data_IF_361444355423
#
_entry.id   IF_361444355423
#
_cell.length_a   1.000
_cell.length_b   1.000
_cell.length_c   1.000
_cell.angle_alpha   90.00
_cell.angle_beta   90.00
_cell.angle_gamma   90.00
#
_symmetry.space_group_name_H-M   'P 1'
#
loop_
_entity.id
_entity.type
_entity.pdbx_description
1 polymer ?
#
# COMPACT_ATOMS: atom_id res chain seq x y z
N UNK A 1 -5.95 14.66 0.32
CA UNK A 1 -6.06 14.87 1.66
C UNK A 1 -6.81 14.16 2.27
N UNK A 2 -7.69 15.17 2.63
CA UNK A 2 -9.09 14.57 3.39
C UNK A 2 -10.00 13.73 3.44
N UNK A 3 -9.74 12.49 2.28
CA UNK A 3 -10.06 11.66 2.21
C UNK A 3 -9.27 10.46 2.78
N UNK A 4 -8.39 10.70 2.17
CA UNK A 4 -6.91 9.87 2.77
C UNK A 4 -7.04 9.59 4.07
N UNK A 5 -6.94 10.59 4.70
CA UNK A 5 -7.04 10.99 6.40
C UNK A 5 -7.85 10.21 7.08
N UNK A 6 -8.84 10.35 6.43
CA UNK A 6 -10.51 9.79 7.08
C UNK A 6 -10.54 8.08 6.74
N UNK A 7 -9.82 7.61 5.40
CA UNK A 7 -9.06 6.21 5.21
C UNK A 7 -8.29 5.66 6.22
N UNK A 8 -7.28 6.10 6.37
CA UNK A 8 -6.12 5.82 7.24
C UNK A 8 -6.94 5.82 8.32
N UNK A 9 -6.96 6.52 9.38
CA UNK A 9 -7.95 6.80 10.57
C UNK A 9 -8.70 5.69 10.74
N UNK A 10 -9.91 5.13 9.95
CA UNK A 10 -10.61 4.24 9.90
C UNK A 10 -10.23 2.70 9.58
N UNK A 11 -9.03 2.72 8.63
CA UNK A 11 -8.12 1.55 9.05
C UNK A 11 -7.31 1.05 10.12
N UNK A 12 -6.55 2.12 10.52
CA UNK A 12 -6.05 2.75 11.59
C UNK A 12 -6.38 1.86 13.24
N UNK A 13 -7.76 1.97 12.88
CA UNK A 13 -8.61 2.07 14.19
C UNK A 13 -8.72 0.60 14.13
N UNK A 14 -9.68 0.23 13.18
CA UNK A 14 -9.41 -1.33 12.69
C UNK A 14 -8.61 -2.47 12.92
N UNK A 15 -7.10 -1.88 12.48
CA UNK A 15 -6.13 -2.90 12.43
C UNK A 15 -5.81 -2.82 14.08
N UNK A 16 -5.78 -1.94 14.42
CA UNK A 16 -5.35 -1.84 16.31
C UNK A 16 -6.29 -3.01 16.52
N UNK A 17 -8.01 -2.95 16.50
CA UNK A 17 -8.46 -4.18 17.02
C UNK A 17 -7.94 -5.57 16.87
N UNK A 18 -7.88 -5.61 15.67
CA UNK A 18 -8.05 -7.39 15.05
C UNK A 18 -6.78 -7.74 14.47
N UNK A 19 -5.40 -6.78 14.81
CA UNK A 19 -4.64 -6.90 14.35
C UNK A 19 -3.05 -8.44 15.18
N UNK A 20 -2.92 -9.20 14.50
CA UNK A 20 -2.40 -9.85 15.23
C UNK A 20 -0.87 -9.48 15.48
N UNK A 21 -0.33 -7.88 15.51
CA UNK A 21 0.91 -7.62 15.32
C UNK A 21 0.72 -6.10 15.86
N UNK A 22 -0.08 -5.16 16.86
CA UNK A 22 -0.27 -3.79 17.18
C UNK A 22 0.49 -3.31 16.54
N UNK A 23 2.49 -3.66 16.30
CA UNK A 23 3.31 -2.32 16.49
C UNK A 23 3.24 -1.58 14.57
N UNK A 24 2.52 -2.44 13.49
CA UNK A 24 2.59 -2.54 12.55
C UNK A 24 1.71 -1.41 12.30
N UNK A 25 1.92 -0.42 11.41
CA UNK A 25 1.08 0.85 11.76
C UNK A 25 1.28 1.02 9.69
N UNK A 26 -0.43 0.99 9.17
CA UNK A 26 -0.71 0.69 8.22
C UNK A 26 -0.46 2.21 7.61
N UNK A 27 0.59 3.09 6.74
CA UNK A 27 0.50 4.13 6.20
C UNK A 27 0.37 3.85 4.60
N UNK A 28 0.17 4.78 3.78
CA UNK A 28 0.21 5.51 2.42
C UNK A 28 1.69 5.29 2.55
N UNK A 29 2.09 4.61 1.33
CA UNK A 29 3.54 4.68 1.20
C UNK A 29 3.95 5.40 -0.37
N UNK A 30 5.21 5.84 -0.56
CA UNK A 30 5.24 6.03 -2.31
C UNK A 30 5.03 5.16 -3.11
N UNK A 31 5.06 3.87 -3.18
CA UNK A 31 4.85 3.22 -4.24
C UNK A 31 3.27 2.80 -4.68
N UNK A 32 2.65 2.95 -2.96
CA UNK A 32 1.21 3.53 -3.28
C UNK A 32 0.66 4.70 -4.04
N UNK A 33 1.05 5.68 -3.42
CA UNK A 33 1.05 6.76 -4.47
C UNK A 33 1.05 6.65 -5.85
N UNK A 34 2.50 6.07 -6.44
CA UNK A 34 2.28 5.82 -7.88
C UNK A 34 1.73 4.81 -8.23
N UNK A 35 1.20 3.86 -7.76
CA UNK A 35 0.54 2.95 -8.27
C UNK A 35 -1.21 3.24 -8.38
N UNK A 36 -1.74 4.57 -7.59
CA UNK A 36 -2.86 5.13 -7.64
C UNK A 36 -2.61 6.14 -8.78
N UNK A 37 -1.95 6.74 -8.94
CA UNK A 37 -1.62 7.39 -10.59
C UNK A 37 -1.37 6.82 -11.74
N UNK A 38 -1.26 5.79 -11.37
CA UNK A 38 -1.13 4.81 -12.90
C UNK A 38 -2.46 4.62 -13.35
N UNK A 39 -3.30 3.69 -12.22
CA UNK A 39 -4.52 3.48 -12.39
C UNK A 39 -5.42 4.85 -13.28
N UNK A 40 -5.04 5.74 -12.39
CA UNK A 40 -5.68 6.92 -13.02
C UNK A 40 -5.64 7.53 -14.61
N UNK A 41 -4.02 7.32 -14.83
CA UNK A 41 -3.78 7.58 -15.97
C UNK A 41 -4.67 6.49 -17.18
N UNK A 42 -4.85 4.83 -16.87
CA UNK A 42 -5.34 4.29 -17.20
C UNK A 42 -6.78 4.48 -17.52
N UNK A 43 -7.40 4.96 -16.43
CA UNK A 43 -8.74 5.44 -16.19
C UNK A 43 -9.14 6.22 -17.32
N UNK A 44 -8.33 7.10 -17.56
CA UNK A 44 -8.29 8.56 -18.05
C UNK A 44 -8.36 8.30 -19.38
N UNK A 45 -7.37 7.45 -19.75
CA UNK A 45 -6.93 6.87 -21.37
C UNK A 45 -8.50 5.91 -21.75
N UNK A 46 -8.73 5.32 -21.32
CA UNK A 46 -10.02 4.17 -21.21
C UNK A 46 -11.28 4.74 -21.19
N UNK A 47 -11.66 6.05 -20.91
CA UNK A 47 -12.53 6.61 -20.35
C UNK A 47 -13.68 5.99 -18.91
N UNK A 48 -12.92 5.55 -17.97
CA UNK A 48 -13.36 4.45 -17.10
C UNK A 48 -13.77 5.60 -15.88
N UNK A 49 -14.77 5.06 -14.91
CA UNK A 49 -15.42 5.43 -13.81
C UNK A 49 -14.08 4.98 -12.97
N UNK A 50 -12.97 6.20 -12.66
CA UNK A 50 -12.17 5.81 -11.70
C UNK A 50 -12.82 5.01 -10.41
N UNK A 51 -13.34 5.73 -9.32
CA UNK A 51 -14.05 5.49 -7.93
C UNK A 51 -14.59 3.87 -8.23
N UNK A 52 -15.31 3.42 -9.57
CA UNK A 52 -15.73 2.49 -9.67
C UNK A 52 -14.64 1.08 -10.28
N UNK A 53 -13.59 1.66 -10.86
CA UNK A 53 -12.48 0.76 -11.19
C UNK A 53 -11.85 0.06 -9.82
N UNK A 54 -11.46 1.29 -9.20
CA UNK A 54 -10.80 1.81 -7.97
C UNK A 54 -11.17 0.50 -6.80
N UNK A 55 -12.71 0.58 -6.55
CA UNK A 55 -13.28 0.06 -5.99
C UNK A 55 -12.91 -1.47 -6.52
N UNK A 56 -13.52 -2.07 -7.79
CA UNK A 56 -13.26 -3.39 -8.04
C UNK A 56 -11.82 -3.93 -7.81
N UNK A 57 -10.63 -3.28 -8.01
CA UNK A 57 -9.27 -3.46 -7.59
C UNK A 57 -9.42 -3.40 -5.91
N UNK A 58 -9.96 -2.94 -5.29
CA UNK A 58 -10.14 -3.19 -3.49
C UNK A 58 -10.93 -4.40 -3.42
N UNK A 59 -12.12 -5.09 -4.17
CA UNK A 59 -12.61 -6.34 -4.00
C UNK A 59 -11.60 -7.40 -4.40
N UNK A 60 -11.18 -7.10 -5.62
CA UNK A 60 -9.70 -8.56 -6.12
C UNK A 60 -8.85 -8.15 -5.05
N UNK A 61 -8.55 -7.60 -4.35
CA UNK A 61 -7.21 -7.66 -3.47
C UNK A 61 -8.22 -8.48 -2.13
N UNK A 62 -9.24 -7.79 -1.67
CA UNK A 62 -9.73 -8.80 -0.44
C UNK A 62 -9.74 -9.84 -0.71
N UNK A 63 -10.23 -10.42 -2.05
CA UNK A 63 -10.60 -11.79 -2.72
C UNK A 63 -8.91 -12.90 -2.35
N UNK A 64 -7.66 -12.11 -2.88
CA UNK A 64 -6.85 -12.64 -3.15
C UNK A 64 -6.44 -12.69 -1.49
N UNK A 65 -6.29 -11.99 -0.49
CA UNK A 65 -6.42 -11.85 0.76
C UNK A 65 -6.68 -12.80 1.54
N UNK A 66 -7.94 -13.20 1.02
CA UNK A 66 -9.13 -14.57 1.67
C UNK A 66 -8.18 -15.93 1.78
N UNK A 67 -8.19 -16.06 0.00
CA UNK A 67 -7.55 -17.34 -0.66
C UNK A 67 -5.98 -17.26 -0.26
N UNK A 68 -5.07 -16.13 0.01
CA UNK A 68 -3.87 -16.52 0.72
C UNK A 68 -3.58 -16.91 1.67
N UNK A 69 -4.58 -16.34 2.68
CA UNK A 69 -4.77 -16.94 4.11
C UNK A 69 -5.10 -18.18 4.51
N UNK A 70 -6.34 -18.68 3.50
CA UNK A 70 -6.85 -20.04 3.54
C UNK A 70 -5.51 -21.32 3.25
N UNK A 71 -5.08 -20.45 1.41
CA UNK A 71 -3.52 -21.77 1.33
C UNK A 71 -2.70 -21.19 1.78
N UNK A 72 -2.73 -20.67 3.37
CA UNK A 72 -1.38 -20.20 4.02
C UNK A 72 0.12 -19.85 3.01
N UNK A 73 -0.40 -18.93 2.40
CA UNK A 73 0.56 -18.31 1.62
C UNK A 73 1.96 -17.20 2.09
N UNK A 74 1.53 -17.45 4.09
CA UNK A 74 2.09 -16.80 4.40
C UNK A 74 3.52 -17.73 4.91
N UNK A 75 3.37 -18.95 4.25
CA UNK A 75 4.98 -19.73 4.24
C UNK A 75 5.64 -19.52 3.24
N UNK A 76 5.41 -18.88 2.25
CA UNK A 76 6.01 -17.87 1.14
C UNK A 76 7.28 -17.30 2.15
N UNK A 77 6.67 -16.37 3.02
CA UNK A 77 7.46 -16.08 3.74
C UNK A 77 9.16 -16.20 4.01
N UNK A 78 9.13 -17.66 3.95
CA UNK A 78 10.08 -18.39 4.96
C UNK A 78 11.05 -18.34 3.65
N UNK A 79 10.96 -18.06 2.29
CA UNK A 79 11.46 -18.00 0.97
C UNK A 79 12.57 -16.71 1.22
N UNK A 80 11.68 -15.38 1.42
CA UNK A 80 12.18 -14.89 1.26
C UNK A 80 13.81 -14.37 2.61
N UNK A 81 14.77 -14.56 1.97
CA UNK A 81 15.82 -14.06 3.10
C UNK A 81 16.19 -12.83 3.29
N UNK A 82 16.64 -12.83 4.58
CA UNK A 82 17.11 -11.33 5.37
C UNK A 82 18.11 -10.75 4.61
N UNK A 83 18.67 -10.56 3.09
CA UNK A 83 19.27 -9.92 2.64
C UNK A 83 18.20 -9.54 1.76
N UNK A 84 17.48 -10.37 1.52
CA UNK A 84 16.13 -9.74 0.36
C UNK A 84 14.96 -8.28 1.15
N UNK A 85 14.99 -8.68 2.67
CA UNK A 85 14.46 -7.96 3.22
C UNK A 85 15.04 -6.31 3.76
N UNK A 86 16.60 -6.47 3.78
CA UNK A 86 17.52 -5.36 4.25
C UNK A 86 16.97 -4.60 2.91
N UNK A 87 16.89 -5.00 1.67
CA UNK A 87 17.09 -4.59 0.32
C UNK A 87 15.86 -3.80 0.09
N UNK A 88 14.65 -4.19 0.55
CA UNK A 88 13.69 -3.57 0.20
C UNK A 88 13.47 -2.42 1.23
N UNK A 89 14.00 -2.87 2.31
CA UNK A 89 13.80 -1.64 3.68
C UNK A 89 14.64 -0.61 2.80
N UNK A 90 16.21 -0.68 2.33
CA UNK A 90 16.98 0.49 2.00
C UNK A 90 16.19 1.21 1.23
N UNK A 91 15.77 0.34 0.14
CA UNK A 91 14.59 1.04 -1.37
C UNK A 91 13.81 1.49 -0.63
N UNK A 92 13.09 1.33 0.45
CA UNK A 92 11.96 2.15 0.83
C UNK A 92 12.72 3.87 1.62
N UNK A 93 13.95 3.30 2.84
CA UNK A 93 14.30 4.73 3.22
C UNK A 93 14.80 6.06 1.82
N UNK A 94 15.49 5.25 0.73
CA UNK A 94 15.96 6.34 -0.26
C UNK A 94 14.68 6.90 -0.26
N UNK A 95 13.73 5.92 -0.86
CA UNK A 95 12.64 7.08 -1.54
C UNK A 95 11.49 8.00 -0.82
N UNK A 96 12.06 7.69 0.64
CA UNK A 96 11.72 8.63 1.64
C UNK A 96 12.91 9.75 1.91
N UNK A 97 14.18 9.52 1.75
CA UNK A 97 14.90 10.71 1.68
C UNK A 97 15.02 11.51 0.52
N UNK A 98 14.53 11.18 -1.24
CA UNK A 98 13.89 11.35 -1.87
C UNK A 98 13.17 12.58 -1.85
N UNK A 99 12.00 11.99 -1.15
CA UNK A 99 10.72 12.57 -1.11
C UNK A 99 10.95 13.94 -0.24
N UNK A 100 11.62 13.43 1.04
CA UNK A 100 12.12 14.59 2.04
C UNK A 100 13.29 15.65 0.97
N UNK A 101 13.69 15.69 0.29
CA UNK A 101 15.01 16.81 -0.09
C UNK A 101 14.16 17.37 -1.39
N UNK A 102 13.47 16.60 -2.04
CA UNK A 102 12.34 17.45 -3.49
C UNK A 102 11.32 18.24 -2.34
N UNK A 103 10.82 18.04 -0.78
CA UNK A 103 10.02 18.65 -0.35
C UNK A 103 10.89 20.07 0.05
N UNK A 104 12.14 20.26 0.89
CA UNK A 104 13.04 21.10 1.21
C UNK A 104 13.23 22.28 0.11
N UNK A 105 13.40 21.56 -1.08
CA UNK A 105 13.55 22.40 -2.24
C UNK A 105 12.93 23.05 -3.10
N UNK A 106 11.64 22.78 -2.79
CA UNK A 106 10.20 22.93 -3.62
C UNK A 106 9.41 24.26 -2.65
N UNK A 107 10.21 24.69 -1.62
CA UNK A 107 10.18 25.74 -0.66
C UNK A 107 10.74 26.94 -1.13
#
# INVERSE_FOLDING_TARGET
>A
VRKTIIGQSIGGVIYSLFAGSPLVIPLTTAPLAIFISVIRGICDDYNLDFPAFYACIGLWNCFFLILGGIFNVSLLMKLFKRSTEEVIALFISIAFVVDAVKGTVKN
#
